data_IF_282545545259
#
_entry.id   IF_282545545259
#
_cell.length_a   1.000
_cell.length_b   1.000
_cell.length_c   1.000
_cell.angle_alpha   90.00
_cell.angle_beta   90.00
_cell.angle_gamma   90.00
#
_symmetry.space_group_name_H-M   'P 1'
#
loop_
_entity.id
_entity.type
_entity.pdbx_description
1 polymer ?
#
# COMPACT_ATOMS: atom_id res chain seq x y z
N UNK A 1 1.61 8.83 -21.39
CA UNK A 1 3.00 10.04 -20.86
C UNK A 1 4.15 8.62 -20.84
N UNK A 2 5.28 9.41 -21.28
CA UNK A 2 6.43 8.86 -20.78
C UNK A 2 6.88 8.41 -19.70
N UNK A 3 7.62 7.04 -19.32
CA UNK A 3 7.87 7.99 -17.94
C UNK A 3 9.13 8.22 -18.01
N UNK A 4 9.59 9.79 -17.66
CA UNK A 4 11.13 10.59 -17.73
C UNK A 4 11.01 10.89 -16.40
N UNK A 5 12.47 11.15 -15.64
CA UNK A 5 12.77 11.70 -14.54
C UNK A 5 13.61 12.71 -14.98
N UNK A 6 13.38 14.07 -14.82
CA UNK A 6 14.14 15.22 -14.70
C UNK A 6 14.89 15.53 -13.79
N UNK A 7 15.84 16.38 -13.77
CA UNK A 7 17.27 16.43 -13.10
C UNK A 7 18.17 16.30 -13.49
N UNK A 8 18.92 16.11 -12.46
CA UNK A 8 20.86 15.99 -13.02
C UNK A 8 20.61 15.11 -13.51
N UNK A 9 20.65 13.93 -12.87
CA UNK A 9 20.40 12.70 -13.65
C UNK A 9 19.11 12.52 -14.53
N UNK A 10 18.97 12.95 -15.73
CA UNK A 10 17.82 12.67 -16.94
C UNK A 10 17.62 11.04 -17.68
N UNK A 11 16.45 11.00 -17.01
CA UNK A 11 16.48 9.29 -17.81
C UNK A 11 14.89 9.16 -18.25
N UNK A 12 15.04 8.30 -19.15
CA UNK A 12 13.80 8.59 -20.43
C UNK A 12 13.70 6.90 -20.56
N UNK A 13 12.52 6.55 -20.25
CA UNK A 13 12.22 5.03 -20.27
C UNK A 13 12.08 4.75 -21.54
N UNK A 14 12.81 3.93 -22.62
CA UNK A 14 12.59 3.62 -24.01
C UNK A 14 12.11 2.41 -24.79
N UNK A 15 12.07 1.77 -23.13
CA UNK A 15 11.29 0.41 -23.77
C UNK A 15 9.89 0.36 -23.97
N UNK A 16 9.19 -1.08 -24.33
CA UNK A 16 7.94 -1.41 -24.55
C UNK A 16 7.10 -0.95 -23.17
N UNK A 17 6.00 -0.55 -23.31
CA UNK A 17 4.79 0.00 -22.76
C UNK A 17 3.96 -1.17 -22.56
N UNK A 18 4.14 -2.04 -22.02
CA UNK A 18 2.97 -3.33 -21.72
C UNK A 18 1.77 -2.82 -20.78
N UNK A 19 0.37 -3.04 -20.94
CA UNK A 19 -0.48 -2.76 -20.17
C UNK A 19 0.20 -3.46 -18.39
N UNK A 20 0.06 -2.48 -17.14
CA UNK A 20 0.67 -2.35 -16.32
C UNK A 20 -0.41 -4.12 -15.44
N UNK A 21 -1.45 -4.08 -15.75
CA UNK A 21 -2.51 -4.90 -15.46
C UNK A 21 -2.27 -6.03 -16.02
N UNK A 22 -2.20 -6.09 -17.42
CA UNK A 22 -1.64 -7.47 -17.66
C UNK A 22 -0.18 -7.93 -17.30
N UNK A 23 0.98 -6.67 -16.77
CA UNK A 23 2.12 -7.76 -16.57
C UNK A 23 1.91 -8.21 -15.10
N UNK A 24 1.04 -7.72 -14.44
CA UNK A 24 0.94 -8.10 -13.22
C UNK A 24 0.12 -9.35 -13.02
N UNK A 25 -1.20 -9.88 -13.84
CA UNK A 25 -1.68 -11.23 -14.46
C UNK A 25 -0.85 -12.14 -14.54
N UNK A 26 0.53 -11.86 -15.60
CA UNK A 26 1.25 -12.92 -16.34
C UNK A 26 1.97 -13.15 -15.00
N UNK A 27 2.61 -12.18 -13.73
CA UNK A 27 3.50 -12.82 -12.76
C UNK A 27 2.42 -13.14 -11.99
N UNK A 28 1.11 -13.02 -11.75
CA UNK A 28 0.47 -13.84 -10.67
C UNK A 28 0.28 -15.35 -11.76
N UNK A 29 -0.04 -15.69 -12.50
CA UNK A 29 -0.34 -17.06 -13.04
C UNK A 29 1.21 -17.38 -12.86
N UNK A 30 2.06 -16.88 -13.44
CA UNK A 30 3.86 -17.39 -13.27
C UNK A 30 3.91 -17.84 -12.07
N UNK A 31 3.63 -17.01 -11.19
CA UNK A 31 3.74 -17.68 -10.06
C UNK A 31 3.41 -18.71 -9.40
N UNK A 32 1.90 -19.09 -9.94
CA UNK A 32 1.14 -19.60 -9.63
C UNK A 32 1.36 -21.27 -9.93
N UNK A 33 1.94 -21.30 -11.55
CA UNK A 33 2.44 -22.30 -11.91
C UNK A 33 3.86 -23.01 -11.57
N UNK A 34 4.55 -21.98 -11.06
CA UNK A 34 5.72 -22.34 -10.63
C UNK A 34 5.80 -22.53 -9.50
N UNK A 35 4.61 -23.05 -8.62
CA UNK A 35 4.28 -22.64 -7.12
C UNK A 35 5.42 -21.91 -6.34
N UNK A 36 5.55 -21.16 -7.27
CA UNK A 36 6.35 -19.64 -6.38
C UNK A 36 5.81 -18.59 -5.80
N UNK A 37 5.73 -18.58 -4.67
CA UNK A 37 4.71 -17.21 -4.21
C UNK A 37 5.42 -15.73 -4.86
N UNK A 38 4.60 -14.96 -4.92
CA UNK A 38 5.17 -13.45 -5.36
C UNK A 38 4.78 -12.42 -4.00
N UNK A 39 5.47 -12.01 -3.19
CA UNK A 39 5.25 -11.24 -2.26
C UNK A 39 5.29 -9.85 -2.67
N UNK A 40 3.95 -9.16 -2.13
CA UNK A 40 4.19 -7.56 -2.50
C UNK A 40 4.05 -6.99 -1.01
N UNK A 41 4.06 -7.62 -0.06
CA UNK A 41 3.68 -7.32 1.60
C UNK A 41 4.21 -6.05 2.52
N UNK A 42 5.62 -5.93 1.20
CA UNK A 42 6.53 -4.97 1.67
C UNK A 42 6.02 -3.60 1.53
N UNK A 43 5.87 -3.18 0.37
CA UNK A 43 5.01 -1.82 -0.53
C UNK A 43 4.06 -1.72 -0.26
N UNK A 44 2.78 -2.88 -0.24
CA UNK A 44 1.81 -2.29 0.00
C UNK A 44 1.01 -2.13 1.50
N UNK A 45 1.87 -2.62 2.11
CA UNK A 45 1.63 -2.60 3.74
C UNK A 45 1.86 -1.06 3.74
N UNK A 46 3.11 -0.37 3.48
CA UNK A 46 3.64 0.79 3.74
C UNK A 46 2.57 1.76 3.23
N UNK A 47 2.32 1.58 1.45
CA UNK A 47 1.82 2.63 0.81
C UNK A 47 0.07 2.46 1.74
N UNK A 48 -0.61 1.41 2.46
CA UNK A 48 -1.47 1.34 3.73
C UNK A 48 -1.29 2.38 4.31
N UNK A 49 0.18 2.65 4.95
CA UNK A 49 0.32 3.17 6.41
C UNK A 49 0.21 4.44 5.92
N UNK A 50 0.49 5.27 5.23
CA UNK A 50 0.86 6.60 4.49
C UNK A 50 -0.64 7.07 3.93
N UNK A 51 -1.43 6.01 3.76
CA UNK A 51 -2.91 6.76 3.41
C UNK A 51 -3.42 6.80 4.96
N UNK A 52 -3.02 5.70 5.94
CA UNK A 52 -3.99 5.98 7.13
C UNK A 52 -3.30 7.13 7.67
N UNK A 53 -1.59 7.45 7.40
CA UNK A 53 -1.29 8.83 8.00
C UNK A 53 -1.80 10.16 7.48
N UNK A 54 -2.19 10.05 6.23
CA UNK A 54 -3.19 11.22 5.38
C UNK A 54 -4.06 11.72 5.92
N UNK A 55 -5.44 10.83 6.22
CA UNK A 55 -6.48 10.44 7.00
C UNK A 55 -6.17 11.05 8.50
N UNK A 56 -5.29 11.08 9.17
CA UNK A 56 -5.04 11.02 10.52
C UNK A 56 -4.57 12.68 10.76
N UNK A 57 -4.06 13.19 9.44
CA UNK A 57 -3.65 14.28 9.29
C UNK A 57 -4.81 15.09 8.77
N UNK A 58 -5.91 14.47 8.35
CA UNK A 58 -7.05 15.57 7.94
C UNK A 58 -7.66 15.81 9.05
N UNK A 59 -7.92 14.81 9.83
CA UNK A 59 -8.72 15.10 11.06
C UNK A 59 -8.16 15.52 12.11
N UNK A 60 -7.01 15.65 12.26
CA UNK A 60 -6.19 16.74 13.36
C UNK A 60 -5.67 17.86 13.01
N UNK A 61 -5.34 17.66 11.94
CA UNK A 61 -4.60 19.31 11.33
C UNK A 61 -3.46 19.45 11.45
N UNK A 62 -2.80 18.44 11.91
CA UNK A 62 -1.22 18.29 12.17
C UNK A 62 -0.64 17.69 11.06
N UNK A 63 0.85 18.17 11.35
CA UNK A 63 2.30 16.63 10.24
C UNK A 63 2.09 15.84 11.38
N UNK A 64 1.71 14.47 10.63
CA UNK A 64 1.89 13.21 11.12
C UNK A 64 3.37 12.58 10.87
N UNK A 65 4.14 12.51 11.54
CA UNK A 65 5.24 11.38 11.09
C UNK A 65 5.24 10.17 11.44
N UNK A 66 5.80 8.94 10.41
CA UNK A 66 5.94 7.76 9.91
C UNK A 66 6.72 6.87 11.56
N UNK A 67 6.80 7.67 12.64
CA UNK A 67 7.14 7.00 13.50
C UNK A 67 6.10 7.40 15.00
N UNK A 68 5.05 8.27 14.89
CA UNK A 68 4.12 8.48 15.13
C UNK A 68 3.04 7.04 15.16
N UNK A 69 3.00 6.99 13.80
CA UNK A 69 1.65 6.06 13.23
C UNK A 69 2.36 5.05 13.42
N UNK A 70 3.82 4.21 13.15
CA UNK A 70 4.44 3.04 13.42
C UNK A 70 4.30 2.70 15.09
N UNK A 71 4.20 3.72 15.67
CA UNK A 71 4.39 3.63 17.38
C UNK A 71 2.58 3.76 17.82
N UNK A 72 2.03 4.30 17.40
CA UNK A 72 0.38 4.40 16.96
C UNK A 72 -0.11 3.04 18.06
N UNK A 73 -0.76 3.40 19.52
CA UNK A 73 -1.80 2.53 19.87
C UNK A 73 -3.35 2.62 19.39
N UNK A 74 -3.52 3.54 18.96
CA UNK A 74 -4.48 4.22 17.84
C UNK A 74 -5.25 3.31 17.46
N UNK A 75 -7.09 2.84 17.47
CA UNK A 75 -7.71 1.91 17.26
C UNK A 75 -8.65 2.50 16.93
N UNK A 76 -10.12 2.17 15.98
CA UNK A 76 -11.38 2.63 15.77
C UNK A 76 -11.80 1.39 16.55
N UNK A 77 -12.71 1.87 17.81
CA UNK A 77 -13.17 0.22 18.48
C UNK A 77 -14.25 0.01 17.81
N UNK A 78 -14.54 -1.65 17.74
CA UNK A 78 -14.38 -2.40 18.70
C UNK A 78 -13.04 -2.96 18.00
N UNK A 79 -11.67 -3.15 18.83
CA UNK A 79 -10.54 -3.84 18.76
C UNK A 79 -11.25 -5.10 17.41
N UNK A 80 -10.27 -5.59 16.63
CA UNK A 80 -10.57 -6.83 15.34
C UNK A 80 -10.98 -8.62 17.02
N UNK A 81 -9.93 -7.98 17.57
CA UNK A 81 -9.86 -9.29 18.72
C UNK A 81 -11.20 -9.09 19.18
N UNK A 82 -11.85 -8.00 19.54
CA UNK A 82 -13.14 -8.08 20.61
C UNK A 82 -14.49 -7.84 19.74
N UNK A 83 -14.57 -8.25 18.45
CA UNK A 83 -15.51 -8.78 16.97
C UNK A 83 -16.00 -9.79 16.94
N UNK A 84 -17.39 -9.90 17.94
CA UNK A 84 -18.07 -11.26 17.83
C UNK A 84 -18.99 -11.41 17.22
N UNK A 85 -19.21 -12.52 16.64
CA UNK A 85 -20.63 -13.13 15.62
C UNK A 85 -22.26 -12.33 16.17
N UNK A 86 -22.14 -12.73 17.92
CA UNK A 86 -23.69 -12.25 18.39
C UNK A 86 -23.01 -10.67 19.35
N UNK A 87 -22.69 -9.66 18.40
CA UNK A 87 -22.68 -8.41 18.89
C UNK A 87 -23.45 -7.45 18.51
N UNK A 88 -24.09 -6.83 19.46
CA UNK A 88 -24.93 -5.48 19.10
C UNK A 88 -24.10 -4.96 17.82
N UNK A 89 -24.73 -4.36 16.62
CA UNK A 89 -24.00 -3.57 15.83
C UNK A 89 -24.21 -2.00 16.44
N UNK A 90 -22.91 -1.45 15.58
CA UNK A 90 -22.58 -0.08 16.01
C UNK A 90 -23.55 0.91 15.65
#
# INVERSE_FOLDING_TARGET
MACTIDGENRWRYTGPRPSPYVEEHKALFTAIRKGEAISSGYHMARSTLVTIMGQLSCYTGQAVTWDQVTKSDFFYPPKPEDCRADMEPP
#
